data_IF_175878112895
#
_entry.id   IF_175878112895
#
_cell.length_a   1.000
_cell.length_b   1.000
_cell.length_c   1.000
_cell.angle_alpha   90.00
_cell.angle_beta   90.00
_cell.angle_gamma   90.00
#
_symmetry.space_group_name_H-M   'P 1'
#
loop_
_entity.id
_entity.type
_entity.pdbx_description
1 polymer ?
#
# COMPACT_ATOMS: atom_id res chain seq x y z
N UNK A 1 -33.88 13.16 -30.38
CA UNK A 1 -32.76 13.63 -29.56
C UNK A 1 -32.09 13.28 -28.44
N UNK A 2 -31.13 12.78 -28.69
CA UNK A 2 -30.48 11.85 -27.99
C UNK A 2 -29.92 12.74 -26.30
N UNK A 3 -30.23 12.93 -25.42
CA UNK A 3 -29.58 13.19 -24.36
C UNK A 3 -28.20 12.75 -23.94
N UNK A 4 -27.17 13.09 -23.87
CA UNK A 4 -25.60 12.24 -23.78
C UNK A 4 -25.24 12.47 -22.12
N UNK A 5 -25.44 10.92 -21.90
CA UNK A 5 -24.86 10.54 -20.72
C UNK A 5 -22.93 10.99 -20.65
N UNK A 6 -22.97 12.17 -19.93
CA UNK A 6 -21.41 12.45 -19.83
C UNK A 6 -21.13 11.29 -18.56
N UNK A 7 -20.72 10.42 -18.59
CA UNK A 7 -19.89 9.66 -17.70
C UNK A 7 -18.26 10.72 -17.37
N UNK A 8 -18.77 11.31 -16.21
CA UNK A 8 -17.45 11.81 -15.96
C UNK A 8 -16.56 11.42 -14.52
N UNK A 9 -15.96 10.30 -14.64
CA UNK A 9 -14.91 9.54 -14.22
C UNK A 9 -14.14 10.38 -13.94
N UNK A 10 -14.02 11.10 -13.31
CA UNK A 10 -13.38 11.90 -12.55
C UNK A 10 -13.08 11.44 -11.26
N UNK A 11 -11.75 10.46 -11.22
CA UNK A 11 -11.67 10.00 -9.62
C UNK A 11 -11.04 11.10 -9.26
N UNK A 12 -11.59 11.77 -8.59
CA UNK A 12 -10.78 12.74 -8.29
C UNK A 12 -9.33 12.60 -6.85
N UNK A 13 -8.30 13.27 -7.89
CA UNK A 13 -7.59 12.83 -6.97
C UNK A 13 -7.41 12.88 -5.44
N UNK A 14 -8.19 14.12 -5.19
CA UNK A 14 -7.95 14.63 -3.87
C UNK A 14 -8.63 13.82 -2.95
N UNK A 15 -9.77 13.26 -3.42
CA UNK A 15 -11.26 11.76 -3.10
C UNK A 15 -9.84 10.66 -2.74
N UNK A 16 -9.19 10.31 -3.31
CA UNK A 16 -8.35 9.62 -3.70
C UNK A 16 -7.24 9.48 -2.12
N UNK A 17 -6.89 10.47 -1.85
CA UNK A 17 -5.86 11.37 -0.99
C UNK A 17 -6.55 11.16 0.15
N UNK A 18 -7.68 11.13 0.48
CA UNK A 18 -8.53 11.24 1.41
C UNK A 18 -8.89 9.92 2.01
N UNK A 19 -8.99 8.97 1.04
CA UNK A 19 -9.06 7.73 1.22
C UNK A 19 -7.94 7.20 1.57
N UNK A 20 -6.67 8.06 1.70
CA UNK A 20 -5.49 6.94 1.93
C UNK A 20 -5.10 7.17 3.47
N UNK A 21 -5.55 8.45 3.59
CA UNK A 21 -5.10 8.91 5.16
C UNK A 21 -6.17 9.04 6.29
N UNK A 22 -7.56 7.62 6.26
CA UNK A 22 -8.51 7.14 6.87
C UNK A 22 -8.16 6.66 8.06
N UNK A 23 -8.12 6.72 9.30
CA UNK A 23 -7.67 5.56 9.92
C UNK A 23 -8.85 4.30 10.37
N UNK A 24 -10.09 4.56 9.51
CA UNK A 24 -10.67 3.45 9.33
C UNK A 24 -10.21 3.01 8.16
N UNK A 25 -9.63 2.70 7.28
CA UNK A 25 -9.45 2.22 5.86
C UNK A 25 -9.67 0.72 6.33
N UNK A 26 -10.44 0.13 5.54
CA UNK A 26 -10.25 -1.53 5.46
C UNK A 26 -8.81 -1.77 5.22
N UNK A 27 -8.62 -2.33 6.45
CA UNK A 27 -6.65 -3.25 5.49
C UNK A 27 -6.96 -4.46 5.12
N UNK A 28 -6.30 -4.49 4.01
CA UNK A 28 -5.87 -5.99 2.83
C UNK A 28 -5.25 -6.61 3.34
N UNK A 29 -5.29 -8.04 3.47
CA UNK A 29 -4.04 -9.22 3.76
C UNK A 29 -3.13 -8.86 2.47
N UNK A 30 -1.58 -8.71 2.75
CA UNK A 30 -0.80 -8.59 2.24
C UNK A 30 -0.35 -10.14 2.28
N UNK A 31 -0.50 -10.82 1.23
CA UNK A 31 0.38 -12.37 1.42
C UNK A 31 1.01 -13.04 0.15
N UNK A 32 2.17 -13.37 0.27
CA UNK A 32 3.07 -13.36 -0.91
C UNK A 32 4.50 -14.43 -0.63
N UNK A 33 4.61 -15.14 -1.64
CA UNK A 33 5.78 -16.45 -1.81
C UNK A 33 6.93 -15.68 -1.73
N UNK A 34 7.74 -15.84 -0.48
CA UNK A 34 9.09 -15.82 -0.75
C UNK A 34 10.48 -16.47 -0.32
N UNK A 35 11.40 -16.51 -0.95
CA UNK A 35 12.45 -17.86 -0.27
C UNK A 35 12.38 -18.11 1.24
N UNK A 36 12.67 -19.10 1.95
CA UNK A 36 12.49 -18.98 3.55
C UNK A 36 14.12 -18.60 4.07
N UNK A 37 15.14 -18.45 3.17
CA UNK A 37 16.21 -17.80 3.91
C UNK A 37 16.01 -16.82 3.53
N UNK A 38 15.77 -15.95 2.42
CA UNK A 38 15.19 -14.43 2.18
C UNK A 38 14.26 -13.72 3.70
N UNK A 39 13.32 -14.54 4.00
CA UNK A 39 12.05 -14.46 5.06
C UNK A 39 12.77 -13.77 6.30
N UNK A 40 14.01 -15.04 6.72
CA UNK A 40 14.81 -15.38 7.69
C UNK A 40 15.85 -13.86 8.03
N UNK A 41 16.50 -13.96 6.62
CA UNK A 41 17.58 -12.67 6.68
C UNK A 41 16.37 -11.24 6.95
N UNK A 42 15.53 -11.25 5.99
CA UNK A 42 14.58 -10.08 6.68
C UNK A 42 14.32 -10.07 8.02
N UNK A 43 13.51 -10.76 8.66
CA UNK A 43 13.69 -10.49 10.21
C UNK A 43 14.26 -10.36 10.61
N UNK A 44 15.49 -11.27 10.94
CA UNK A 44 16.59 -10.92 11.37
C UNK A 44 17.21 -9.71 11.75
N UNK A 45 17.15 -8.72 10.85
CA UNK A 45 17.37 -7.64 10.23
C UNK A 45 16.46 -6.79 10.79
N UNK A 46 15.32 -6.69 11.28
CA UNK A 46 13.83 -6.01 11.19
C UNK A 46 14.24 -6.34 13.01
N UNK A 47 14.44 -7.11 13.52
CA UNK A 47 14.39 -7.57 14.93
C UNK A 47 15.80 -6.49 15.60
N UNK A 48 17.10 -6.64 14.69
CA UNK A 48 18.36 -5.79 14.89
C UNK A 48 17.99 -4.19 15.04
N UNK A 49 17.21 -3.72 14.03
CA UNK A 49 16.62 -2.45 14.29
C UNK A 49 15.82 -2.33 15.07
N UNK A 50 14.83 -2.87 15.62
CA UNK A 50 13.48 -2.61 16.45
C UNK A 50 12.27 -2.11 15.82
N UNK A 51 12.70 -3.03 14.62
CA UNK A 51 10.83 -2.26 13.91
C UNK A 51 10.54 -3.73 13.39
N UNK A 52 9.47 -4.03 12.95
CA UNK A 52 8.30 -4.80 12.21
C UNK A 52 8.80 -5.00 10.98
N UNK A 53 8.67 -6.39 10.67
CA UNK A 53 8.95 -6.13 9.06
C UNK A 53 7.19 -5.86 7.98
N UNK A 54 6.07 -5.49 8.81
CA UNK A 54 5.11 -4.56 8.40
C UNK A 54 5.51 -2.96 7.99
N UNK A 55 6.20 -2.61 9.27
CA UNK A 55 6.59 -0.63 9.03
C UNK A 55 7.78 -0.46 8.12
N UNK A 56 8.49 -2.14 7.41
CA UNK A 56 9.77 -1.80 6.33
C UNK A 56 9.18 -2.06 5.24
N UNK A 57 7.98 -3.00 4.86
CA UNK A 57 7.04 -3.63 3.80
C UNK A 57 6.08 -2.38 3.30
N UNK A 58 5.54 -1.37 4.17
CA UNK A 58 4.41 -0.40 4.03
C UNK A 58 5.58 0.88 3.64
N UNK A 59 7.14 1.22 3.97
CA UNK A 59 7.93 1.61 3.23
C UNK A 59 8.58 2.07 2.19
N UNK A 60 8.97 0.46 1.93
CA UNK A 60 8.86 0.17 0.28
C UNK A 60 7.89 0.12 -0.28
N UNK A 61 6.65 0.30 0.25
CA UNK A 61 5.62 0.37 -0.79
C UNK A 61 5.72 1.65 -1.65
N UNK A 62 5.37 2.32 -0.08
CA UNK A 62 5.08 3.63 -0.37
C UNK A 62 6.32 4.36 -1.10
N UNK A 63 7.82 3.73 -0.63
CA UNK A 63 9.01 4.60 -1.66
C UNK A 63 8.48 4.35 -3.22
N UNK A 64 7.93 2.46 -3.36
CA UNK A 64 7.97 2.33 -4.83
C UNK A 64 6.86 2.97 -5.42
N UNK A 65 6.07 3.16 -4.82
CA UNK A 65 4.82 4.36 -5.71
C UNK A 65 5.47 5.86 -5.86
N UNK A 66 6.46 6.51 -5.51
CA UNK A 66 6.64 7.85 -5.58
C UNK A 66 7.74 8.00 -6.34
N UNK A 67 8.17 6.86 -6.98
CA UNK A 67 9.17 6.60 -8.38
C UNK A 67 8.01 6.44 -9.50
#
# INVERSE_FOLDING_TARGET
MSNMKLSKNHRNKDKVIAEICDPNIPSKRFIMNIPENLHTEFKLKCVSKGVTMKEIILEFIKEWIKK
#
